data_IF_159417847651
#
_entry.id   IF_159417847651
#
_cell.length_a   1.000
_cell.length_b   1.000
_cell.length_c   1.000
_cell.angle_alpha   90.00
_cell.angle_beta   90.00
_cell.angle_gamma   90.00
#
_symmetry.space_group_name_H-M   'P 1'
#
loop_
_entity.id
_entity.type
_entity.pdbx_description
1 polymer ?
#
# COMPACT_ATOMS: atom_id res chain seq x y z
N UNK A 1 -2.11 -20.88 -3.23
CA UNK A 1 -1.57 -20.91 -2.87
C UNK A 1 -2.15 -20.92 -2.80
N UNK A 2 -1.68 -20.87 -3.22
CA UNK A 2 -1.45 -21.09 -3.14
C UNK A 2 -2.01 -21.13 -3.18
N UNK A 3 -1.67 -20.61 -3.18
CA UNK A 3 -1.50 -20.66 -2.92
C UNK A 3 -2.03 -20.52 -3.54
N UNK A 4 -1.57 -20.95 -3.87
CA UNK A 4 -2.19 -20.37 -3.74
C UNK A 4 -2.10 -20.06 -3.54
N UNK A 5 -2.57 -20.39 -3.72
CA UNK A 5 -2.94 -19.96 -3.64
C UNK A 5 -2.89 -19.30 -3.62
N UNK A 6 -3.05 -19.25 -4.68
CA UNK A 6 -2.72 -18.51 -4.49
C UNK A 6 -2.65 -17.79 -4.73
N UNK A 7 -3.08 -17.33 -5.46
CA UNK A 7 -3.11 -17.28 -4.93
C UNK A 7 -3.24 -15.49 -5.37
N UNK A 8 -3.81 -15.04 -4.92
CA UNK A 8 -4.53 -13.37 -5.17
C UNK A 8 -3.50 -12.49 -4.12
N UNK A 9 -3.53 -13.42 -3.26
CA UNK A 9 -2.25 -12.70 -1.64
C UNK A 9 -1.42 -11.76 -2.38
N UNK A 10 -0.66 -11.60 -3.26
CA UNK A 10 0.68 -10.51 -3.80
C UNK A 10 -0.55 -9.08 -3.32
N UNK A 11 -1.34 -9.39 -3.86
CA UNK A 11 -2.73 -7.74 -4.04
C UNK A 11 -2.64 -8.04 -2.58
N UNK A 12 -3.14 -8.63 -2.10
CA UNK A 12 -3.88 -8.39 -0.44
C UNK A 12 -3.01 -8.26 0.87
N UNK A 13 -1.94 -8.30 0.48
CA UNK A 13 -0.64 -8.30 1.51
C UNK A 13 0.45 -6.72 1.38
N UNK A 14 0.50 -6.72 0.64
CA UNK A 14 0.67 -4.93 0.79
C UNK A 14 0.41 -3.81 1.75
N UNK A 15 -0.97 -3.54 1.82
CA UNK A 15 -1.70 -2.75 3.14
C UNK A 15 -1.04 -3.53 4.61
N UNK A 16 -1.33 -4.30 4.34
CA UNK A 16 -0.82 -5.09 5.94
C UNK A 16 0.80 -4.69 6.38
N UNK A 17 1.67 -5.12 5.02
CA UNK A 17 2.82 -4.85 5.34
C UNK A 17 3.59 -3.54 5.73
N UNK A 18 2.83 -2.45 4.44
CA UNK A 18 3.26 -1.19 4.62
C UNK A 18 2.36 -0.40 6.17
N UNK A 19 1.24 -1.07 6.85
CA UNK A 19 1.08 -0.73 8.38
C UNK A 19 2.01 -0.81 9.02
N UNK A 20 2.30 -2.55 9.22
CA UNK A 20 3.22 -2.86 9.88
C UNK A 20 4.50 -2.20 10.38
N UNK A 21 4.82 -1.37 8.87
CA UNK A 21 6.52 -0.76 8.58
C UNK A 21 6.39 0.72 9.59
N UNK A 22 5.00 1.26 9.21
CA UNK A 22 4.84 2.63 10.10
C UNK A 22 4.66 2.69 11.57
N UNK A 23 3.89 1.48 11.96
CA UNK A 23 3.86 0.77 13.23
C UNK A 23 5.33 0.58 14.26
N UNK A 24 6.31 0.01 12.98
CA UNK A 24 7.43 -0.18 14.02
C UNK A 24 8.41 1.23 13.98
N UNK A 25 8.29 1.78 12.33
CA UNK A 25 8.52 3.34 12.70
C UNK A 25 8.41 4.27 13.98
N UNK A 26 7.34 3.89 14.50
CA UNK A 26 6.68 4.82 15.38
C UNK A 26 7.33 4.17 16.89
N UNK A 27 7.41 2.96 16.92
CA UNK A 27 8.01 2.24 17.97
C UNK A 27 9.16 3.06 18.10
N UNK A 28 10.27 2.74 17.20
CA UNK A 28 11.55 3.29 17.28
C UNK A 28 11.94 4.67 17.32
N UNK A 29 11.16 5.73 17.25
CA UNK A 29 10.81 6.69 17.51
C UNK A 29 10.30 7.69 18.83
N UNK A 30 10.15 6.08 19.58
CA UNK A 30 9.74 6.28 20.81
C UNK A 30 8.29 7.02 20.72
N UNK A 31 7.54 6.81 19.65
CA UNK A 31 6.04 7.34 19.57
C UNK A 31 5.02 5.71 19.86
N UNK A 32 3.96 6.39 20.41
CA UNK A 32 2.89 5.37 20.89
C UNK A 32 2.24 5.40 19.22
N UNK A 33 1.98 3.82 18.49
CA UNK A 33 1.38 3.98 17.18
C UNK A 33 0.07 3.67 17.23
N UNK A 34 -0.49 4.53 16.07
CA UNK A 34 -2.07 4.63 16.24
C UNK A 34 -2.81 2.90 15.97
N UNK A 35 -3.62 2.86 16.12
CA UNK A 35 -4.52 1.57 15.77
C UNK A 35 -4.27 0.70 14.87
N UNK A 36 -3.84 -0.10 14.66
CA UNK A 36 -3.88 -0.90 13.51
C UNK A 36 -4.62 -0.76 12.81
N UNK A 37 -5.94 -0.87 12.93
CA UNK A 37 -7.02 -0.73 12.01
C UNK A 37 -7.14 0.81 11.31
N UNK A 38 -6.29 1.63 11.82
CA UNK A 38 -6.45 3.15 11.06
C UNK A 38 -5.43 3.21 10.12
N UNK A 39 -4.16 2.76 10.63
CA UNK A 39 -3.04 2.35 9.94
C UNK A 39 -3.01 1.49 8.60
N UNK A 40 -3.79 0.41 8.76
CA UNK A 40 -4.77 -0.37 7.37
C UNK A 40 -5.57 0.22 6.45
N UNK A 41 -6.12 0.93 7.13
CA UNK A 41 -6.89 1.88 6.21
C UNK A 41 -5.99 2.65 5.69
N UNK A 42 -5.12 3.46 6.07
CA UNK A 42 -4.34 4.61 5.41
C UNK A 42 -3.34 3.68 4.13
N UNK A 43 -2.71 2.56 4.15
CA UNK A 43 -2.21 1.82 3.93
C UNK A 43 -2.95 1.43 2.66
N UNK A 44 -4.00 1.40 3.11
CA UNK A 44 -5.08 0.51 1.57
C UNK A 44 -5.51 1.29 0.84
N UNK A 45 -5.77 2.79 0.73
CA UNK A 45 -5.86 4.29 0.18
C UNK A 45 -4.53 4.57 -0.72
N UNK A 46 -3.36 4.15 -0.05
CA UNK A 46 -1.72 4.21 -0.82
C UNK A 46 -1.71 3.25 -1.58
N UNK A 47 -1.96 1.96 -1.30
CA UNK A 47 -1.75 0.87 -2.56
C UNK A 47 -2.92 1.02 -3.64
N UNK A 48 -4.22 1.08 -3.08
CA UNK A 48 -5.21 1.49 -4.33
C UNK A 48 -4.86 2.75 -5.43
N UNK A 49 -4.06 3.63 -4.60
CA UNK A 49 -3.16 4.54 -6.14
C UNK A 49 -2.11 4.09 -6.35
N UNK A 50 -1.45 2.99 -5.79
CA UNK A 50 -0.14 1.92 -6.93
C UNK A 50 -0.86 1.40 -7.77
N UNK A 51 -2.26 0.97 -7.58
CA UNK A 51 -3.26 -0.15 -8.53
C UNK A 51 -3.36 0.22 -9.72
N UNK A 52 -3.68 1.63 -9.42
CA UNK A 52 -4.38 2.66 -10.50
C UNK A 52 -3.32 3.16 -11.00
N UNK A 53 -2.28 3.47 -10.81
CA UNK A 53 -0.73 3.78 -11.66
C UNK A 53 -0.66 2.62 -12.43
N UNK A 54 -0.28 1.25 -11.89
CA UNK A 54 -0.26 0.41 -12.74
C UNK A 54 -1.43 0.05 -13.72
N UNK A 55 -2.32 0.05 -13.58
CA UNK A 55 -3.63 -0.03 -14.75
C UNK A 55 -3.67 0.80 -15.71
N UNK A 56 -2.79 2.08 -15.30
CA UNK A 56 -2.60 2.87 -16.50
C UNK A 56 -0.99 2.46 -17.37
N UNK A 57 -0.09 2.37 -16.55
CA UNK A 57 0.81 2.02 -17.33
C UNK A 57 1.74 0.78 -17.22
N UNK A 58 0.80 -0.02 -16.84
CA UNK A 58 1.95 -1.54 -17.33
C UNK A 58 1.08 -1.85 -18.14
N UNK A 59 1.86 -2.86 -19.33
CA UNK A 59 1.12 -3.66 -20.27
C UNK A 59 1.51 -4.77 -19.90
N UNK A 60 1.69 -5.44 -18.72
CA UNK A 60 1.39 -6.21 -17.85
C UNK A 60 0.48 -7.32 -18.16
N UNK A 61 -0.10 -8.29 -18.95
CA UNK A 61 -1.68 -7.89 -18.84
C UNK A 61 -2.77 -9.25 -17.63
N UNK A 62 -1.22 -10.20 -17.71
CA UNK A 62 -1.92 -11.02 -16.04
C UNK A 62 -1.77 -9.64 -14.39
N UNK A 63 -0.80 -9.11 -14.50
CA UNK A 63 -0.57 -8.01 -13.57
C UNK A 63 -1.92 -7.38 -13.79
N UNK A 64 -2.32 -6.89 -14.85
CA UNK A 64 -3.32 -5.49 -15.03
C UNK A 64 -5.23 -6.50 -14.67
N UNK A 65 -4.75 -7.85 -15.31
CA UNK A 65 -6.10 -8.74 -14.43
C UNK A 65 -6.28 -8.70 -12.44
N UNK A 66 -5.38 -9.06 -12.39
CA UNK A 66 -5.65 -9.29 -10.69
C UNK A 66 -5.84 -7.58 -10.41
N UNK A 67 -5.13 -6.67 -10.63
CA UNK A 67 -5.61 -5.45 -10.60
C UNK A 67 -6.96 -5.05 -10.81
N UNK A 68 -7.50 -5.12 -11.65
CA UNK A 68 -8.96 -4.97 -12.49
C UNK A 68 -9.81 -5.78 -10.87
N UNK A 69 -9.35 -6.80 -10.72
CA UNK A 69 -10.17 -7.59 -9.68
C UNK A 69 -10.19 -7.43 -8.23
N UNK A 70 -8.44 -6.66 -7.84
CA UNK A 70 -8.92 -5.74 -6.46
C UNK A 70 -9.42 -4.60 -5.98
N UNK A 71 -8.99 -3.99 -7.14
CA UNK A 71 -9.07 -2.64 -7.41
C UNK A 71 -10.31 -1.80 -6.85
N UNK A 72 -11.78 -2.54 -6.87
CA UNK A 72 -13.36 -2.14 -6.54
C UNK A 72 -12.91 -2.10 -5.10
N UNK A 73 -12.49 -3.20 -4.73
CA UNK A 73 -12.08 -3.77 -3.33
C UNK A 73 -11.31 -2.66 -2.37
N UNK A 74 -10.37 -2.07 -3.15
CA UNK A 74 -10.01 -0.70 -2.72
C UNK A 74 -10.47 0.43 -2.60
N UNK A 75 -10.97 0.29 -3.68
CA UNK A 75 -12.02 1.49 -3.50
C UNK A 75 -13.21 1.81 -2.78
N UNK A 76 -13.72 0.51 -2.62
CA UNK A 76 -15.09 0.57 -1.33
C UNK A 76 -14.23 0.92 0.27
N UNK A 77 -13.06 0.48 0.71
CA UNK A 77 -12.33 0.70 1.28
C UNK A 77 -12.08 2.35 1.21
N UNK A 78 -11.55 2.93 0.78
CA UNK A 78 -11.05 4.49 0.24
C UNK A 78 -12.56 5.13 0.56
N UNK A 79 -13.37 4.50 0.48
CA UNK A 79 -15.29 5.57 0.39
C UNK A 79 -15.45 5.45 1.62
N UNK A 80 -15.24 4.06 2.53
CA UNK A 80 -15.76 3.46 3.76
C UNK A 80 -15.04 4.81 4.49
N UNK A 81 -13.42 4.75 4.00
CA UNK A 81 -12.81 5.84 5.21
C UNK A 81 -13.35 6.97 4.73
N UNK A 82 -13.58 7.48 3.62
CA UNK A 82 -14.08 8.69 3.64
C UNK A 82 -15.76 9.11 4.30
N UNK A 83 -16.54 8.04 4.03
CA UNK A 83 -17.74 8.49 4.73
C UNK A 83 -17.43 8.70 5.80
N UNK A 84 -16.87 7.35 6.42
CA UNK A 84 -16.46 7.05 7.78
C UNK A 84 -15.68 8.29 8.84
N UNK A 85 -15.48 9.28 8.27
CA UNK A 85 -14.50 10.44 8.20
C UNK A 85 -13.07 9.76 9.00
N UNK A 86 -12.73 7.97 8.83
CA UNK A 86 -11.70 8.07 9.59
C UNK A 86 -10.26 8.94 9.13
N UNK A 87 -9.96 9.09 10.59
CA UNK A 87 -8.37 10.34 10.50
C UNK A 87 -7.43 9.60 10.05
N UNK A 88 -6.65 10.20 9.15
CA UNK A 88 -5.25 10.00 8.46
C UNK A 88 -4.14 9.90 9.63
N UNK A 89 -3.29 9.14 9.60
CA UNK A 89 -2.40 7.91 10.35
C UNK A 89 -0.96 9.10 9.47
N UNK A 90 -0.69 9.19 8.76
CA UNK A 90 -0.14 9.55 8.34
C UNK A 90 0.10 10.75 7.50
N UNK A 91 0.69 11.92 7.51
CA UNK A 91 0.77 13.04 7.01
C UNK A 91 1.58 13.72 6.42
N UNK A 92 2.86 13.16 6.65
CA UNK A 92 3.84 13.97 5.93
C UNK A 92 4.69 12.86 4.97
N UNK A 93 5.54 13.49 4.34
CA UNK A 93 6.05 12.64 3.09
C UNK A 93 7.08 12.09 3.54
N UNK A 94 7.68 12.40 4.39
CA UNK A 94 8.97 11.49 4.63
C UNK A 94 8.92 10.12 5.50
N UNK A 95 7.55 10.37 6.54
CA UNK A 95 7.21 8.98 6.83
C UNK A 95 6.28 8.09 6.13
N UNK A 96 5.50 7.96 5.37
CA UNK A 96 5.03 8.06 4.27
C UNK A 96 6.26 6.67 3.27
N UNK A 97 6.95 7.51 3.14
CA UNK A 97 8.30 6.65 2.03
C UNK A 97 8.97 5.99 3.06
N UNK A 98 9.32 6.45 4.35
CA UNK A 98 10.10 5.60 4.85
C UNK A 98 9.61 4.39 5.52
N UNK A 99 8.55 4.17 5.97
CA UNK A 99 7.52 3.02 5.94
C UNK A 99 7.56 2.15 4.23
N UNK A 100 7.46 3.14 3.54
CA UNK A 100 7.10 1.84 2.19
C UNK A 100 8.80 1.18 2.00
N UNK A 101 9.79 2.17 2.10
CA UNK A 101 11.19 2.00 1.85
C UNK A 101 11.48 0.42 2.43
N UNK A 102 11.10 0.39 4.06
CA UNK A 102 11.12 -0.52 4.96
C UNK A 102 10.01 -1.68 4.87
N UNK A 103 8.83 -1.54 3.80
CA UNK A 103 8.41 -2.53 3.66
C UNK A 103 8.51 -4.20 2.76
N UNK A 104 9.60 -3.91 2.38
CA UNK A 104 10.06 -4.35 1.53
C UNK A 104 11.27 -5.05 2.29
N UNK A 105 11.58 -4.89 3.26
CA UNK A 105 12.45 -5.78 4.39
C UNK A 105 11.59 -6.65 5.32
N UNK A 106 10.47 -6.46 5.78
CA UNK A 106 9.59 -6.85 6.47
C UNK A 106 9.12 -8.38 6.33
N UNK A 107 9.13 -8.68 4.95
CA UNK A 107 8.42 -10.11 4.79
C UNK A 107 9.28 -10.72 3.40
N UNK A 108 9.31 -11.85 3.22
CA UNK A 108 9.63 -12.85 2.10
C UNK A 108 8.54 -12.80 1.21
N UNK A 109 7.52 -12.00 1.35
CA UNK A 109 6.15 -12.45 0.39
C UNK A 109 6.23 -11.48 -0.37
N UNK A 110 5.97 -12.81 -2.17
CA UNK A 110 5.63 -11.70 -3.41
C UNK A 110 4.25 -10.66 -2.82
N UNK A 111 4.37 -9.58 -3.29
CA UNK A 111 3.94 -8.74 -3.33
C UNK A 111 3.41 -7.54 -4.67
N UNK A 112 3.17 -6.32 -4.61
CA UNK A 112 2.49 -5.99 -5.87
C UNK A 112 4.15 -4.86 -5.51
N UNK A 113 4.54 -4.89 -3.87
CA UNK A 113 6.03 -3.75 -3.73
C UNK A 113 6.79 -4.36 -4.44
N UNK A 114 6.96 -6.24 -4.16
CA UNK A 114 8.20 -6.93 -4.88
C UNK A 114 8.36 -6.34 -6.44
N UNK A 115 6.87 -6.76 -7.16
CA UNK A 115 6.97 -6.71 -8.19
C UNK A 115 7.40 -5.19 -8.56
N UNK A 116 7.35 -4.42 -8.06
CA UNK A 116 7.35 -2.58 -8.55
C UNK A 116 9.16 -2.41 -8.22
N UNK A 117 9.26 -3.08 -7.15
CA UNK A 117 10.83 -3.00 -7.12
C UNK A 117 11.94 -4.23 -8.16
N UNK A 118 11.69 -5.45 -8.37
CA UNK A 118 11.45 -6.41 -9.85
C UNK A 118 12.18 -5.45 -10.70
N UNK A 119 11.16 -4.70 -11.49
CA UNK A 119 11.05 -3.82 -12.32
C UNK A 119 11.76 -2.53 -12.35
N UNK A 120 12.40 -2.37 -11.02
CA UNK A 120 13.10 -1.07 -11.31
C UNK A 120 12.36 0.24 -10.97
N UNK A 121 10.95 0.28 -11.02
CA UNK A 121 9.90 1.43 -10.61
C UNK A 121 9.44 1.26 -9.14
N UNK A 122 9.77 0.64 -8.41
CA UNK A 122 9.52 1.15 -7.09
C UNK A 122 9.53 2.23 -6.04
N UNK A 123 10.73 3.00 -6.49
CA UNK A 123 11.12 4.45 -6.23
C UNK A 123 9.98 5.45 -6.39
N UNK A 124 9.97 5.27 -8.00
CA UNK A 124 9.29 6.70 -8.67
C UNK A 124 7.99 5.97 -8.43
N UNK A 125 7.37 4.77 -8.12
CA UNK A 125 5.93 4.94 -8.21
C UNK A 125 5.76 5.49 -6.49
N UNK A 126 6.49 5.07 -5.30
CA UNK A 126 6.41 4.89 -4.25
C UNK A 126 6.20 6.87 -4.10
N UNK A 127 6.96 7.31 -4.97
CA UNK A 127 6.89 8.90 -4.28
C UNK A 127 5.87 9.02 -5.31
N UNK A 128 5.04 9.00 -6.24
CA UNK A 128 4.27 9.29 -7.09
C UNK A 128 2.53 8.79 -6.10
N UNK A 129 2.46 8.12 -5.50
CA UNK A 129 1.65 7.64 -4.85
C UNK A 129 1.55 8.10 -3.43
N UNK A 130 2.87 8.70 -2.98
CA UNK A 130 2.74 9.43 -1.96
C UNK A 130 2.23 10.51 -1.94
N UNK A 131 2.71 11.40 -3.33
CA UNK A 131 2.27 12.62 -3.50
C UNK A 131 0.36 12.88 -3.72
N UNK A 132 0.50 11.85 -4.63
CA UNK A 132 -1.37 12.10 -4.55
C UNK A 132 -1.92 11.51 -3.34
N UNK A 133 -1.55 10.93 -2.81
CA UNK A 133 -2.41 10.29 -1.02
C UNK A 133 -2.35 11.73 -0.52
N UNK A 134 -1.11 13.02 -0.44
CA UNK A 134 -1.06 13.50 0.37
C UNK A 134 -1.92 15.00 -0.52
N UNK A 135 -2.38 14.29 -1.59
CA UNK A 135 -3.03 15.47 -2.28
C UNK A 135 -4.63 15.20 -1.82
N UNK A 136 -4.92 14.13 -1.22
CA UNK A 136 -6.14 13.63 -0.67
C UNK A 136 -6.74 13.85 0.20
N UNK A 137 -5.49 14.24 0.81
CA UNK A 137 -5.85 14.51 2.69
C UNK A 137 -6.35 15.69 2.72
#
# INVERSE_FOLDING_TARGET
>A
GMAYTGNSRPASGSEHIIAHAWELDDVEKGKKPHLHGLEVCEATRLVAILYEMLLEESDDEHLNALTRRYLPYFEKVEKFCKDMRVPSTVTDRETILSGMKRALTLRDRYTVLFYLRNCGLYENYCERACDALLMRL
#
